data_IF_821036969813
#
_entry.id   IF_821036969813
#
_cell.length_a   1.000
_cell.length_b   1.000
_cell.length_c   1.000
_cell.angle_alpha   90.00
_cell.angle_beta   90.00
_cell.angle_gamma   90.00
#
_symmetry.space_group_name_H-M   'P 1'
#
loop_
_entity.id
_entity.type
_entity.pdbx_description
1 polymer ?
#
# COMPACT_ATOMS: atom_id res chain seq x y z
N UNK A 1 -17.81 20.67 47.60
CA UNK A 1 -18.38 21.13 45.99
C UNK A 1 -18.63 20.60 45.62
N UNK A 2 -19.93 20.16 44.81
CA UNK A 2 -20.81 19.49 43.88
C UNK A 2 -20.05 19.60 42.61
N UNK A 3 -19.16 18.87 41.49
CA UNK A 3 -18.74 19.65 40.35
C UNK A 3 -20.70 19.69 39.35
N UNK A 4 -20.49 21.19 39.07
CA UNK A 4 -21.18 21.36 38.08
C UNK A 4 -21.22 20.62 37.22
N UNK A 5 -22.39 19.62 37.08
CA UNK A 5 -22.17 18.49 35.63
C UNK A 5 -23.07 19.46 34.94
N UNK A 6 -22.35 20.26 33.85
CA UNK A 6 -22.88 20.83 32.58
C UNK A 6 -23.41 20.56 32.35
N UNK A 7 -25.13 21.08 31.91
CA UNK A 7 -25.96 20.10 31.26
C UNK A 7 -26.18 20.03 29.73
N UNK A 8 -26.17 18.32 29.46
CA UNK A 8 -25.80 17.97 28.41
C UNK A 8 -26.77 19.01 27.40
N UNK A 9 -25.48 19.74 25.78
CA UNK A 9 -25.78 19.97 25.01
C UNK A 9 -27.13 19.36 24.04
N UNK A 10 -28.30 20.29 24.01
CA UNK A 10 -29.30 19.71 23.34
C UNK A 10 -29.64 20.49 21.69
N UNK A 11 -30.33 19.92 20.92
CA UNK A 11 -30.49 20.21 19.37
C UNK A 11 -30.73 21.90 19.27
N UNK A 12 -31.64 21.99 20.61
CA UNK A 12 -31.88 23.33 19.89
C UNK A 12 -30.67 24.37 20.95
N UNK A 13 -30.28 24.47 22.00
CA UNK A 13 -29.00 25.16 22.17
C UNK A 13 -28.05 25.20 21.02
N UNK A 14 -28.00 23.71 20.04
CA UNK A 14 -27.12 23.99 19.21
C UNK A 14 -27.47 25.04 17.65
N UNK A 15 -28.51 24.79 17.74
CA UNK A 15 -29.37 25.77 16.76
C UNK A 15 -29.23 27.16 17.56
N UNK A 16 -29.46 27.39 18.65
CA UNK A 16 -29.51 28.96 19.04
C UNK A 16 -27.59 29.42 18.76
N UNK A 17 -27.33 28.45 19.50
CA UNK A 17 -25.73 28.64 19.37
C UNK A 17 -24.83 29.33 17.49
N UNK A 18 -25.67 28.74 16.84
CA UNK A 18 -25.66 29.01 14.96
C UNK A 18 -26.48 29.82 14.89
N UNK A 19 -27.49 30.40 15.79
CA UNK A 19 -28.20 31.86 15.00
C UNK A 19 -27.40 32.83 15.94
N UNK A 20 -26.70 32.59 17.05
CA UNK A 20 -26.04 33.96 17.77
C UNK A 20 -24.82 33.98 17.48
N UNK A 21 -24.21 32.78 16.57
CA UNK A 21 -22.80 32.70 15.27
C UNK A 21 -23.03 33.47 13.71
N UNK A 22 -24.37 34.18 13.77
CA UNK A 22 -24.77 34.49 12.63
C UNK A 22 -25.15 33.64 11.74
N UNK A 23 -25.83 32.55 11.94
CA UNK A 23 -26.60 31.42 11.21
C UNK A 23 -25.54 30.71 10.66
N UNK A 24 -24.18 30.56 11.07
CA UNK A 24 -23.46 29.33 10.81
C UNK A 24 -22.83 28.73 11.82
N UNK A 25 -21.89 27.42 12.01
CA UNK A 25 -21.28 26.67 12.65
C UNK A 25 -20.28 27.01 12.10
N UNK A 26 -19.67 27.81 11.28
CA UNK A 26 -18.18 27.74 11.07
C UNK A 26 -17.52 28.87 12.41
N UNK A 27 -16.18 28.29 12.97
CA UNK A 27 -15.45 28.79 13.90
C UNK A 27 -16.26 28.44 15.15
N UNK A 28 -17.25 28.09 15.39
CA UNK A 28 -18.30 27.55 16.80
C UNK A 28 -17.20 26.33 17.10
N UNK A 29 -16.89 26.73 18.28
CA UNK A 29 -15.94 25.58 19.65
C UNK A 29 -16.49 24.97 20.14
N UNK A 30 -16.61 23.50 20.31
CA UNK A 30 -17.59 22.44 20.77
C UNK A 30 -16.19 21.58 21.22
N UNK A 31 -14.94 22.02 21.17
CA UNK A 31 -14.25 21.17 21.77
C UNK A 31 -14.33 20.33 23.22
N UNK A 32 -14.00 19.29 23.16
CA UNK A 32 -13.99 18.41 24.42
C UNK A 32 -15.49 18.18 24.91
N UNK A 33 -16.85 18.76 24.69
CA UNK A 33 -18.07 18.89 24.63
C UNK A 33 -18.11 16.87 24.81
N UNK A 34 -18.86 16.74 25.30
CA UNK A 34 -19.28 15.24 25.91
C UNK A 34 -20.78 15.22 25.39
N UNK A 35 -21.53 15.16 24.09
CA UNK A 35 -22.84 15.08 23.45
C UNK A 35 -23.41 13.47 24.32
N UNK A 36 -23.93 14.10 25.33
CA UNK A 36 -24.30 12.60 26.88
C UNK A 36 -25.46 11.96 25.95
N UNK A 37 -26.45 12.54 25.38
CA UNK A 37 -28.00 12.36 24.83
C UNK A 37 -28.10 12.62 23.71
N UNK A 38 -29.14 11.73 23.28
CA UNK A 38 -29.00 11.54 21.57
C UNK A 38 -29.67 12.44 20.95
N UNK A 39 -29.10 13.46 20.43
CA UNK A 39 -28.68 14.92 20.04
C UNK A 39 -29.08 14.23 18.44
N UNK A 40 -30.05 14.85 18.02
CA UNK A 40 -30.45 14.85 16.72
C UNK A 40 -29.64 15.84 16.02
N UNK A 41 -28.71 15.44 15.16
CA UNK A 41 -28.15 16.31 14.23
C UNK A 41 -28.51 16.32 13.02
N UNK A 42 -29.02 15.26 12.55
CA UNK A 42 -29.37 14.87 10.80
C UNK A 42 -29.22 16.18 10.31
N UNK A 43 -29.25 15.96 8.94
CA UNK A 43 -28.87 16.92 8.02
C UNK A 43 -28.62 18.93 8.24
N UNK A 44 -28.30 18.70 9.79
CA UNK A 44 -27.75 19.92 9.90
C UNK A 44 -26.43 20.19 9.57
N UNK A 45 -26.55 21.82 8.91
CA UNK A 45 -25.07 22.41 8.44
C UNK A 45 -23.94 22.64 9.76
N UNK A 46 -23.04 21.77 9.76
CA UNK A 46 -21.65 21.82 10.96
C UNK A 46 -20.84 21.95 10.06
N UNK A 47 -20.96 23.26 8.65
CA UNK A 47 -19.73 23.61 8.34
C UNK A 47 -18.66 24.29 9.30
N UNK A 48 -17.44 23.92 9.00
CA UNK A 48 -16.19 24.41 9.59
C UNK A 48 -16.23 24.69 11.47
N UNK A 49 -17.27 23.88 12.25
CA UNK A 49 -17.43 23.18 13.51
C UNK A 49 -16.16 22.95 13.88
N UNK A 50 -15.96 23.40 14.95
CA UNK A 50 -14.65 22.67 15.93
C UNK A 50 -15.53 21.87 16.86
N UNK A 51 -14.85 20.30 16.70
CA UNK A 51 -15.37 19.49 17.61
C UNK A 51 -13.77 18.71 18.09
N UNK A 52 -12.55 19.09 18.59
CA UNK A 52 -11.90 18.41 18.70
C UNK A 52 -11.62 17.76 20.26
N UNK A 53 -11.47 16.37 20.40
CA UNK A 53 -11.48 15.74 21.48
C UNK A 53 -13.00 15.62 22.01
N UNK A 54 -13.92 15.85 21.08
CA UNK A 54 -15.72 16.31 21.09
C UNK A 54 -15.74 13.96 21.40
N UNK A 55 -16.77 14.06 22.99
CA UNK A 55 -17.30 12.54 22.64
C UNK A 55 -19.00 12.51 23.12
N UNK A 56 -18.88 11.38 21.39
CA UNK A 56 -20.52 11.03 21.20
C UNK A 56 -20.60 9.68 22.44
N UNK A 57 -21.96 9.89 23.14
CA UNK A 57 -21.89 8.90 24.34
C UNK A 57 -22.38 7.44 23.55
N UNK A 58 -22.03 6.40 24.13
CA UNK A 58 -22.63 5.39 23.32
C UNK A 58 -24.08 5.09 22.80
N UNK A 59 -24.87 5.94 23.42
CA UNK A 59 -26.20 5.91 22.96
C UNK A 59 -26.86 6.61 21.59
N UNK A 60 -25.44 7.06 20.86
CA UNK A 60 -25.75 7.55 19.34
C UNK A 60 -26.42 6.17 18.49
N UNK A 61 -27.46 5.82 19.13
CA UNK A 61 -28.31 4.07 17.81
C UNK A 61 -28.87 5.04 16.76
N UNK A 62 -28.76 5.07 15.95
CA UNK A 62 -29.67 5.90 14.84
C UNK A 62 -29.35 6.75 14.73
N UNK A 63 -29.60 6.77 13.03
CA UNK A 63 -29.76 8.29 12.43
C UNK A 63 -29.45 9.90 12.45
N UNK A 64 -29.09 10.11 13.92
CA UNK A 64 -28.27 11.37 14.83
C UNK A 64 -27.46 12.17 13.97
N UNK A 65 -26.55 11.56 13.12
CA UNK A 65 -25.51 12.63 12.11
C UNK A 65 -26.04 11.98 10.62
N UNK A 66 -27.02 11.57 10.34
CA UNK A 66 -27.72 10.94 9.01
C UNK A 66 -26.97 12.41 8.10
N UNK A 67 -26.54 12.01 6.97
CA UNK A 67 -26.51 13.64 5.74
C UNK A 67 -26.15 14.82 6.57
N UNK A 68 -25.70 14.87 8.04
CA UNK A 68 -24.60 15.65 8.64
C UNK A 68 -23.80 16.49 7.83
N UNK A 69 -23.51 18.11 7.62
CA UNK A 69 -22.12 18.49 6.67
C UNK A 69 -21.25 18.79 7.63
N UNK A 70 -19.93 18.19 7.24
CA UNK A 70 -19.10 18.37 8.43
C UNK A 70 -17.95 19.53 7.23
N UNK A 71 -18.00 19.86 6.17
CA UNK A 71 -17.19 20.22 5.34
C UNK A 71 -16.49 21.39 5.99
N UNK A 72 -15.05 21.45 5.96
CA UNK A 72 -13.93 22.03 6.52
C UNK A 72 -13.75 21.73 8.02
N UNK A 73 -14.61 20.92 8.86
CA UNK A 73 -14.72 20.66 10.56
C UNK A 73 -13.55 20.62 10.97
N UNK A 74 -13.15 20.31 12.02
CA UNK A 74 -12.14 20.27 13.12
C UNK A 74 -12.79 19.21 13.71
N UNK A 75 -12.76 17.85 13.48
CA UNK A 75 -12.94 16.54 13.96
C UNK A 75 -11.55 15.59 14.50
N UNK A 76 -10.29 16.45 15.22
CA UNK A 76 -9.25 15.90 15.30
C UNK A 76 -9.75 14.90 17.27
N UNK A 77 -9.21 13.79 17.29
CA UNK A 77 -9.59 13.13 18.35
C UNK A 77 -11.22 12.91 18.93
N UNK A 78 -11.88 13.24 18.16
CA UNK A 78 -13.32 12.98 17.66
C UNK A 78 -13.49 11.67 18.32
N UNK A 79 -14.57 11.29 18.88
CA UNK A 79 -14.90 9.98 19.56
C UNK A 79 -15.94 9.56 18.62
N UNK A 80 -15.92 9.10 17.10
CA UNK A 80 -16.91 9.13 16.26
C UNK A 80 -17.04 7.31 16.23
N UNK A 81 -16.84 6.25 17.39
CA UNK A 81 -17.22 5.30 17.22
C UNK A 81 -18.29 4.72 17.27
N UNK A 82 -18.84 3.70 16.41
CA UNK A 82 -20.19 2.91 15.98
C UNK A 82 -21.57 4.14 15.84
N UNK A 83 -20.98 5.15 15.29
CA UNK A 83 -22.00 6.30 14.78
C UNK A 83 -22.44 6.16 13.46
N UNK A 84 -24.33 6.25 13.25
CA UNK A 84 -24.46 6.31 11.57
C UNK A 84 -23.89 7.38 11.29
N UNK A 85 -23.13 7.60 10.53
CA UNK A 85 -22.41 8.45 9.38
C UNK A 85 -22.97 8.17 7.77
N UNK A 86 -24.22 7.69 7.91
CA UNK A 86 -24.92 7.41 6.53
C UNK A 86 -25.23 8.94 5.57
N UNK A 87 -24.64 9.26 4.64
CA UNK A 87 -24.58 9.97 3.75
C UNK A 87 -24.20 11.40 4.10
N UNK A 88 -23.45 11.55 5.32
CA UNK A 88 -22.74 12.42 5.83
C UNK A 88 -21.64 13.04 4.50
N UNK A 89 -21.60 14.40 4.49
CA UNK A 89 -20.32 14.90 3.69
C UNK A 89 -19.28 15.25 4.70
N UNK A 90 -18.21 15.15 3.79
CA UNK A 90 -17.19 15.37 4.86
C UNK A 90 -15.56 16.12 3.95
N UNK A 91 -15.86 17.44 3.32
CA UNK A 91 -14.82 17.65 2.36
C UNK A 91 -13.76 18.65 3.48
N UNK A 92 -12.76 18.63 2.80
CA UNK A 92 -11.48 19.33 3.56
C UNK A 92 -11.20 19.13 4.91
N UNK A 93 -11.38 17.89 5.64
CA UNK A 93 -10.78 17.99 6.94
C UNK A 93 -9.69 18.04 7.17
N UNK A 94 -8.78 18.57 8.27
CA UNK A 94 -7.66 18.50 8.32
C UNK A 94 -7.82 17.51 9.65
N UNK A 95 -7.64 16.33 9.17
CA UNK A 95 -7.47 15.50 10.42
C UNK A 95 -5.99 15.05 10.99
N UNK A 96 -5.66 15.26 11.91
CA UNK A 96 -4.83 14.16 12.53
C UNK A 96 -5.58 12.98 13.21
N UNK A 97 -5.37 11.86 14.20
CA UNK A 97 -5.73 10.65 14.50
C UNK A 97 -7.17 10.79 14.72
N UNK A 98 -8.39 10.45 14.30
CA UNK A 98 -9.96 10.61 14.41
C UNK A 98 -10.02 9.05 14.49
N UNK A 99 -10.97 8.47 15.58
CA UNK A 99 -11.44 7.77 15.81
C UNK A 99 -12.69 7.54 15.20
N UNK A 100 -12.68 6.36 14.26
CA UNK A 100 -13.85 6.19 13.74
C UNK A 100 -14.14 4.36 13.83
N UNK A 101 -13.55 3.53 14.71
CA UNK A 101 -13.65 1.87 14.63
C UNK A 101 -15.52 1.58 14.91
N UNK A 102 -15.86 1.09 14.06
CA UNK A 102 -16.95 0.69 13.53
C UNK A 102 -18.34 1.40 13.25
N UNK A 103 -17.52 2.78 12.76
CA UNK A 103 -18.55 3.87 12.33
C UNK A 103 -19.07 3.31 11.04
N UNK A 104 -20.40 3.56 10.88
CA UNK A 104 -21.03 3.34 9.25
C UNK A 104 -21.12 4.43 8.34
N UNK A 105 -20.42 4.75 7.41
CA UNK A 105 -20.10 5.40 6.67
C UNK A 105 -20.61 5.15 5.39
N UNK A 106 -21.55 4.30 5.04
CA UNK A 106 -22.24 4.01 3.58
C UNK A 106 -22.77 5.26 3.22
N UNK A 107 -22.85 5.15 1.57
CA UNK A 107 -22.76 6.34 1.07
C UNK A 107 -22.66 7.62 1.27
N UNK A 108 -21.81 7.71 2.34
CA UNK A 108 -20.94 8.87 2.46
C UNK A 108 -19.96 9.87 1.52
N UNK A 109 -20.11 11.25 1.67
CA UNK A 109 -19.37 11.62 0.36
C UNK A 109 -18.27 12.02 1.06
N UNK A 110 -16.93 11.35 1.16
CA UNK A 110 -15.44 11.61 1.51
C UNK A 110 -14.41 12.63 0.68
N UNK A 111 -15.22 13.24 -0.23
CA UNK A 111 -14.53 14.08 -0.82
C UNK A 111 -13.51 14.56 -0.17
N UNK A 112 -11.96 14.16 -0.62
CA UNK A 112 -10.63 15.13 -0.15
C UNK A 112 -10.83 15.15 1.26
N UNK A 113 -11.09 14.36 1.33
CA UNK A 113 -10.98 13.99 3.48
C UNK A 113 -9.33 13.39 3.59
N UNK A 114 -8.73 14.00 4.59
CA UNK A 114 -8.06 13.50 5.32
C UNK A 114 -8.06 12.34 6.37
N UNK A 115 -8.02 11.12 6.17
CA UNK A 115 -8.02 10.05 7.03
C UNK A 115 -6.49 9.27 7.71
N UNK A 116 -5.34 10.03 7.54
CA UNK A 116 -3.83 9.60 7.38
C UNK A 116 -3.96 9.58 8.88
N UNK A 117 -3.06 8.09 9.18
CA UNK A 117 -3.21 7.40 10.27
C UNK A 117 -4.46 7.04 11.14
N UNK A 118 -5.60 7.43 10.37
CA UNK A 118 -6.98 7.17 11.11
C UNK A 118 -7.21 5.95 11.90
N UNK A 119 -7.59 5.74 12.90
CA UNK A 119 -7.85 4.70 13.26
C UNK A 119 -9.74 3.71 13.05
N UNK A 120 -9.77 3.57 11.98
CA UNK A 120 -10.89 3.03 11.14
C UNK A 120 -11.33 1.63 10.75
N UNK A 121 -10.77 1.14 12.12
CA UNK A 121 -11.08 -0.37 12.40
C UNK A 121 -12.32 -0.76 11.87
N UNK A 122 -12.48 -1.69 11.30
CA UNK A 122 -13.96 -2.34 10.92
C UNK A 122 -15.36 -1.40 10.45
N UNK A 123 -14.54 -0.08 9.88
CA UNK A 123 -16.09 0.90 9.30
C UNK A 123 -16.31 -0.18 8.35
N UNK A 124 -17.98 0.66 7.95
CA UNK A 124 -18.68 0.06 6.75
C UNK A 124 -19.00 1.61 5.96
N UNK A 125 -17.87 1.35 5.01
CA UNK A 125 -17.57 2.32 3.90
C UNK A 125 -18.61 1.64 2.67
N UNK A 126 -18.54 0.64 2.42
CA UNK A 126 -19.87 -0.20 1.34
C UNK A 126 -20.55 -1.10 2.15
N UNK A 127 -21.66 -1.79 1.40
CA UNK A 127 -23.19 -2.56 1.67
C UNK A 127 -24.35 -1.73 1.89
N UNK A 128 -25.00 -1.95 1.25
CA UNK A 128 -26.56 -2.19 1.65
C UNK A 128 -27.68 -2.31 0.68
N UNK A 129 -27.15 -4.00 0.02
CA UNK A 129 -28.42 -4.10 -1.26
C UNK A 129 -30.15 -3.73 -0.22
N UNK A 130 -30.37 -2.82 -0.85
CA UNK A 130 -31.81 -2.38 -1.10
C UNK A 130 -32.57 -1.47 -2.16
N UNK A 131 -32.84 -2.37 -3.07
CA UNK A 131 -33.76 -1.90 -3.77
C UNK A 131 -33.50 -0.51 -4.33
N UNK A 132 -32.48 -0.65 -5.53
CA UNK A 132 -32.21 0.84 -6.45
C UNK A 132 -31.11 1.34 -6.70
N UNK A 133 -29.94 0.64 -5.54
CA UNK A 133 -28.63 1.11 -6.00
C UNK A 133 -27.46 0.65 -5.28
N UNK A 134 -26.64 1.01 -5.40
CA UNK A 134 -25.15 0.67 -4.70
C UNK A 134 -25.16 1.90 -3.80
N UNK A 135 -25.18 1.90 -2.01
CA UNK A 135 -24.70 2.76 -1.34
C UNK A 135 -23.18 2.72 -0.79
N UNK A 136 -22.36 2.47 -1.63
CA UNK A 136 -21.05 2.74 -1.62
C UNK A 136 -20.26 4.45 -1.17
N UNK A 137 -19.68 4.26 -0.56
CA UNK A 137 -19.05 5.44 0.28
C UNK A 137 -17.91 6.02 -1.41
N UNK A 138 -18.11 7.62 -1.64
CA UNK A 138 -17.14 8.03 -2.70
C UNK A 138 -16.01 8.56 -1.52
N UNK A 139 -14.49 7.65 -2.16
CA UNK A 139 -13.08 7.76 -1.23
C UNK A 139 -12.71 8.87 -1.99
N UNK A 140 -13.15 9.37 -2.84
CA UNK A 140 -12.01 10.08 -3.75
C UNK A 140 -11.16 11.46 -3.64
N UNK A 141 -10.05 11.02 -3.78
CA UNK A 141 -8.96 11.88 -3.03
C UNK A 141 -8.95 11.91 -1.90
N UNK A 142 -9.08 10.92 -1.41
CA UNK A 142 -9.25 10.82 0.24
C UNK A 142 -7.83 10.44 0.59
N UNK A 143 -7.00 11.05 1.60
CA UNK A 143 -6.12 10.39 2.59
C UNK A 143 -5.88 9.58 3.40
N UNK A 144 -5.65 8.11 2.82
CA UNK A 144 -5.70 6.84 3.91
C UNK A 144 -4.50 6.22 4.26
N UNK A 145 -3.18 7.22 4.23
CA UNK A 145 -2.41 6.92 4.17
C UNK A 145 -1.73 6.23 5.90
N UNK A 146 -1.32 5.38 5.63
CA UNK A 146 -1.03 4.71 7.33
C UNK A 146 -2.11 4.47 8.31
N UNK A 147 -2.99 4.36 7.65
CA UNK A 147 -5.02 4.17 8.21
C UNK A 147 -4.73 2.94 9.26
N UNK A 148 -5.46 2.77 10.02
CA UNK A 148 -5.82 1.28 10.35
C UNK A 148 -7.79 0.81 10.15
N UNK A 149 -7.06 0.19 8.61
CA UNK A 149 -8.55 -0.24 8.25
C UNK A 149 -8.80 -1.82 8.48
N UNK A 150 -8.30 -2.46 9.61
CA UNK A 150 -8.32 -3.83 9.94
C UNK A 150 -10.14 -4.08 9.64
N UNK A 151 -10.61 -5.21 8.69
CA UNK A 151 -11.34 -5.30 8.91
C UNK A 151 -12.52 -4.43 8.67
N UNK A 152 -12.45 -2.86 7.78
CA UNK A 152 -13.43 -2.45 7.03
C UNK A 152 -13.76 -2.86 5.79
N UNK A 153 -15.09 -2.83 5.59
CA UNK A 153 -15.72 -3.42 4.08
C UNK A 153 -15.92 -1.88 3.47
N UNK A 154 -15.22 -2.25 2.15
CA UNK A 154 -15.24 -1.44 0.79
C UNK A 154 -16.04 -1.83 -0.20
N UNK A 155 -16.41 -2.86 -0.11
CA UNK A 155 -17.32 -3.40 -0.86
C UNK A 155 -18.29 -2.56 -2.35
N UNK A 156 -18.11 -2.26 -3.41
CA UNK A 156 -18.62 -1.47 -4.25
C UNK A 156 -18.63 -0.02 -4.45
N UNK A 157 -17.01 0.42 -3.11
CA UNK A 157 -16.40 1.86 -2.86
C UNK A 157 -15.43 2.17 -4.31
N UNK A 158 -15.64 3.12 -4.67
CA UNK A 158 -14.24 4.05 -5.18
C UNK A 158 -13.57 4.59 -4.79
N UNK A 159 -12.52 4.28 -5.42
CA UNK A 159 -10.76 4.99 -4.93
C UNK A 159 -10.16 5.57 -5.79
N UNK A 160 -11.02 6.37 -6.40
CA UNK A 160 -9.95 7.56 -7.27
C UNK A 160 -9.12 8.48 -6.67
N UNK A 161 -8.22 8.29 -7.29
CA UNK A 161 -7.16 8.89 -6.72
C UNK A 161 -6.70 9.13 -4.84
N UNK A 162 -7.50 8.28 -4.69
CA UNK A 162 -7.22 7.56 -3.14
C UNK A 162 -5.80 7.40 -2.48
N UNK A 163 -4.92 7.81 -1.23
CA UNK A 163 -3.93 7.50 -1.27
C UNK A 163 -4.08 6.76 -0.21
N UNK A 164 -3.42 5.07 -0.39
CA UNK A 164 -3.22 3.92 0.76
C UNK A 164 -1.68 3.50 0.94
N UNK A 165 -0.88 4.48 0.85
CA UNK A 165 0.50 4.27 1.23
C UNK A 165 0.79 4.20 2.87
N UNK A 166 0.80 2.82 2.91
CA UNK A 166 1.36 2.20 4.19
C UNK A 166 0.28 2.05 5.23
N UNK A 167 -1.19 1.87 4.57
CA UNK A 167 -2.65 1.30 5.58
C UNK A 167 -2.13 -0.17 5.61
N UNK A 168 -2.99 -0.24 6.98
CA UNK A 168 -2.91 -1.49 7.17
C UNK A 168 -4.46 -2.01 7.02
N UNK A 169 -4.44 -2.79 5.64
CA UNK A 169 -5.91 -3.55 4.94
C UNK A 169 -6.19 -5.31 5.59
N UNK A 170 -5.37 -5.60 6.91
CA UNK A 170 -5.69 -6.63 7.24
C UNK A 170 -7.43 -7.23 7.34
N UNK A 171 -7.45 -8.31 6.43
CA UNK A 171 -8.61 -8.54 6.96
C UNK A 171 -10.12 -7.48 6.13
N UNK A 172 -9.66 -6.53 5.57
CA UNK A 172 -10.38 -5.78 4.83
C UNK A 172 -11.08 -6.12 3.51
N UNK A 173 -12.63 -5.91 3.98
CA UNK A 173 -13.20 -6.55 2.31
C UNK A 173 -12.85 -5.77 0.96
N UNK A 174 -12.28 -6.06 0.15
CA UNK A 174 -11.74 -5.36 -0.96
C UNK A 174 -12.54 -6.12 -2.10
N UNK A 175 -13.20 -6.95 -2.05
CA UNK A 175 -14.39 -7.66 -2.66
C UNK A 175 -15.05 -6.89 -3.32
N UNK A 176 -14.63 -6.39 -4.97
CA UNK A 176 -15.98 -5.57 -5.79
C UNK A 176 -15.52 -3.59 -5.25
N UNK A 177 -14.56 -3.98 -4.45
CA UNK A 177 -14.16 -2.00 -4.68
C UNK A 177 -13.59 -2.45 -6.24
N UNK A 178 -13.54 -0.13 -6.45
CA UNK A 178 -12.64 0.00 -7.73
C UNK A 178 -11.79 0.95 -7.37
N UNK A 179 -10.49 -0.13 -7.30
CA UNK A 179 -9.26 0.06 -6.78
C UNK A 179 -8.30 0.54 -7.84
N UNK A 180 -8.74 0.91 -9.27
CA UNK A 180 -8.18 1.28 -10.71
C UNK A 180 -7.52 2.12 -10.37
N UNK A 181 -7.44 3.36 -9.70
CA UNK A 181 -7.14 4.68 -9.95
C UNK A 181 -6.63 5.19 -8.50
N UNK A 182 -6.47 4.02 -7.57
CA UNK A 182 -5.63 3.90 -6.22
C UNK A 182 -4.47 4.42 -5.81
N UNK A 183 -3.96 5.50 -5.37
CA UNK A 183 -2.66 5.70 -5.44
C UNK A 183 -1.93 4.52 -3.87
N UNK A 184 -1.14 3.86 -4.22
CA UNK A 184 -0.11 2.67 -3.39
C UNK A 184 0.83 3.26 -3.25
N UNK A 185 1.63 4.48 -3.40
CA UNK A 185 2.51 5.03 -3.61
C UNK A 185 4.05 4.27 -4.46
N UNK A 186 4.75 3.97 -2.85
CA UNK A 186 5.75 2.62 -3.20
C UNK A 186 4.78 1.23 -3.11
N UNK A 187 3.50 0.58 -2.86
CA UNK A 187 3.11 -0.42 -3.11
C UNK A 187 3.65 -0.74 -1.16
N UNK A 188 3.60 -0.14 -0.46
CA UNK A 188 4.72 -0.43 0.89
C UNK A 188 2.99 -0.26 1.68
N UNK A 189 2.10 -1.83 2.54
CA UNK A 189 1.41 -1.65 3.03
C UNK A 189 2.21 -1.61 4.78
N UNK A 190 0.83 -1.25 5.59
CA UNK A 190 1.17 -1.06 7.44
C UNK A 190 1.71 -2.31 7.56
N UNK A 191 1.76 -3.36 7.33
CA UNK A 191 1.42 -4.85 7.61
C UNK A 191 3.30 -4.95 7.28
N UNK A 192 3.63 -4.70 6.27
CA UNK A 192 5.04 -4.92 6.15
C UNK A 192 6.04 -4.08 6.99
N UNK A 193 5.62 -2.68 7.19
CA UNK A 193 6.19 -1.71 8.04
C UNK A 193 6.33 -2.72 9.21
N UNK A 194 5.41 -3.12 10.13
CA UNK A 194 5.46 -3.51 11.02
C UNK A 194 6.18 -5.16 11.21
N UNK A 195 6.54 -5.66 10.54
CA UNK A 195 7.06 -7.06 10.24
C UNK A 195 6.02 -7.92 10.13
N UNK A 196 5.13 -7.86 10.34
CA UNK A 196 3.83 -9.13 9.87
C UNK A 196 3.63 -9.57 8.64
N UNK A 197 4.65 -10.56 7.88
CA UNK A 197 4.85 -10.39 6.81
C UNK A 197 4.17 -11.80 6.03
N UNK A 198 3.72 -12.61 7.54
CA UNK A 198 3.00 -13.49 6.55
C UNK A 198 1.31 -13.17 6.36
N UNK A 199 0.99 -12.14 6.66
CA UNK A 199 -0.21 -11.22 6.90
C UNK A 199 -0.06 -10.53 5.13
N UNK A 200 0.99 -10.00 5.50
CA UNK A 200 1.25 -8.99 4.00
C UNK A 200 1.75 -9.82 3.00
N UNK A 201 2.23 -11.08 2.64
CA UNK A 201 1.90 -12.00 1.88
C UNK A 201 0.64 -12.05 0.87
N UNK A 202 -0.62 -12.59 2.26
CA UNK A 202 -1.50 -12.64 1.30
C UNK A 202 -2.36 -11.64 0.89
N UNK A 203 -2.41 -10.46 1.31
CA UNK A 203 -3.01 -8.88 0.74
C UNK A 203 -2.07 -8.58 -0.19
N UNK A 204 -0.57 -8.90 -0.05
CA UNK A 204 0.10 -8.59 -1.66
C UNK A 204 -0.72 -9.57 -2.75
N UNK A 205 -0.89 -10.61 -2.77
CA UNK A 205 -1.13 -11.87 -3.38
C UNK A 205 -2.87 -11.54 -3.68
N UNK A 206 -3.80 -10.95 -2.78
CA UNK A 206 -5.17 -10.50 -3.20
C UNK A 206 -4.79 -8.93 -4.15
N UNK A 207 -4.49 -7.81 -3.86
CA UNK A 207 -4.11 -6.63 -4.86
C UNK A 207 -3.45 -7.36 -5.65
N UNK A 208 -2.58 -8.58 -6.35
CA UNK A 208 -2.18 -8.66 -7.34
C UNK A 208 -3.13 -9.64 -7.96
N UNK A 209 -3.78 -10.29 -7.38
CA UNK A 209 -4.68 -10.77 -8.26
C UNK A 209 -5.96 -10.09 -8.52
N UNK A 210 -6.27 -9.28 -7.89
CA UNK A 210 -7.15 -7.41 -8.25
C UNK A 210 -7.01 -7.09 -9.59
N UNK A 211 -5.82 -6.31 -9.75
CA UNK A 211 -4.79 -5.50 -10.15
C UNK A 211 -4.32 -6.78 -11.41
N UNK A 212 -4.74 -7.51 -11.68
CA UNK A 212 -4.08 -8.90 -13.17
C UNK A 212 -5.67 -8.77 -13.73
N UNK A 213 -6.64 -9.04 -12.76
CA UNK A 213 -8.15 -9.08 -13.08
C UNK A 213 -8.58 -7.91 -13.96
N UNK A 214 -8.04 -6.44 -13.46
CA UNK A 214 -8.75 -5.30 -13.77
C UNK A 214 -7.62 -4.80 -14.83
N UNK A 215 -6.91 -5.69 -15.91
CA UNK A 215 -5.64 -5.71 -16.93
C UNK A 215 -4.35 -4.70 -16.84
N UNK A 216 -4.20 -3.77 -15.06
CA UNK A 216 -3.21 -3.20 -14.82
C UNK A 216 -2.09 -4.24 -14.55
N UNK A 217 -1.28 -4.50 -15.27
CA UNK A 217 -0.35 -5.58 -14.97
C UNK A 217 1.01 -5.00 -14.99
N UNK A 218 0.97 -3.48 -14.52
CA UNK A 218 2.47 -2.29 -13.85
C UNK A 218 2.11 -2.72 -12.45
N UNK A 219 1.00 -2.36 -11.94
CA UNK A 219 0.60 -2.16 -10.80
C UNK A 219 1.07 -3.74 -10.03
N UNK A 220 -0.09 -4.37 -10.98
CA UNK A 220 0.11 -5.97 -10.31
C UNK A 220 1.42 -6.43 -10.12
N UNK A 221 2.80 -6.19 -11.04
CA UNK A 221 3.78 -6.75 -10.99
C UNK A 221 4.40 -5.55 -9.90
N UNK A 222 4.47 -4.88 -9.51
CA UNK A 222 4.62 -3.60 -7.91
C UNK A 222 4.26 -4.56 -6.92
N UNK A 223 2.86 -5.35 -6.86
CA UNK A 223 2.49 -5.99 -5.33
C UNK A 223 3.17 -7.72 -5.15
N UNK A 224 3.74 -7.80 -6.79
CA UNK A 224 4.30 -9.18 -6.84
C UNK A 224 5.55 -9.16 -6.44
N UNK A 225 6.37 -8.06 -6.60
CA UNK A 225 7.67 -8.16 -6.82
C UNK A 225 7.39 -7.50 -4.79
N UNK A 226 6.76 -6.98 -4.10
CA UNK A 226 6.16 -6.95 -2.89
C UNK A 226 6.46 -7.91 -1.74
N UNK A 227 5.30 -9.07 -2.72
CA UNK A 227 4.96 -10.43 -1.92
C UNK A 227 6.07 -11.06 -1.57
N UNK A 228 7.02 -11.11 -2.68
CA UNK A 228 8.16 -11.93 -3.34
C UNK A 228 9.20 -11.46 -1.90
N UNK A 229 9.41 -10.10 -1.64
CA UNK A 229 10.25 -9.65 -0.95
C UNK A 229 9.62 -9.68 0.80
N UNK A 230 8.55 -9.59 0.56
CA UNK A 230 7.77 -10.22 2.34
C UNK A 230 7.90 -11.57 2.36
N UNK A 231 7.68 -12.19 1.43
CA UNK A 231 8.18 -13.93 1.84
C UNK A 231 10.08 -14.28 1.89
N UNK A 232 11.07 -13.44 1.15
CA UNK A 232 12.25 -13.61 1.66
C UNK A 232 12.25 -12.98 2.99
N UNK A 233 12.05 -11.67 3.36
CA UNK A 233 12.13 -11.25 5.15
C UNK A 233 11.33 -12.11 6.35
N UNK A 234 10.46 -12.88 5.84
CA UNK A 234 9.94 -13.80 6.31
C UNK A 234 10.66 -14.71 6.78
N UNK A 235 11.55 -15.57 5.66
CA UNK A 235 12.53 -16.30 6.04
C UNK A 235 13.37 -16.26 6.72
N UNK A 236 14.00 -14.85 7.22
CA UNK A 236 14.97 -14.78 8.22
C UNK A 236 14.98 -15.36 9.28
N UNK A 237 14.21 -16.01 9.93
CA UNK A 237 14.02 -16.82 11.27
C UNK A 237 14.08 -18.07 11.11
N UNK A 238 14.35 -18.66 9.99
CA UNK A 238 14.59 -19.99 9.91
C UNK A 238 15.96 -20.98 10.12
N UNK A 239 15.61 -21.96 10.78
CA UNK A 239 16.60 -22.47 10.99
C UNK A 239 17.79 -22.82 9.90
N UNK A 240 16.95 -22.88 8.75
CA UNK A 240 17.68 -23.08 7.29
C UNK A 240 17.75 -22.22 6.32
N UNK A 241 18.96 -21.70 6.09
CA UNK A 241 19.09 -20.63 5.16
C UNK A 241 19.43 -20.74 3.57
N UNK A 242 18.84 -21.83 3.26
CA UNK A 242 19.09 -22.48 1.75
C UNK A 242 17.40 -21.87 0.84
N UNK A 243 16.39 -21.57 1.47
CA UNK A 243 15.60 -21.24 1.10
C UNK A 243 15.31 -19.83 1.10
N UNK A 244 16.54 -18.87 1.73
CA UNK A 244 16.21 -17.51 1.62
C UNK A 244 17.55 -17.16 1.02
N UNK A 245 18.86 -18.25 0.97
CA UNK A 245 19.65 -17.86 -0.12
C UNK A 245 19.00 -17.81 -1.89
N UNK A 246 18.36 -19.00 -1.66
CA UNK A 246 17.53 -18.69 -3.36
C UNK A 246 16.69 -17.55 -3.68
N UNK A 247 15.75 -17.51 -2.27
CA UNK A 247 15.48 -16.05 -2.88
C UNK A 247 15.85 -15.03 -2.86
N UNK A 248 16.73 -14.92 -2.32
CA UNK A 248 17.74 -13.87 -2.22
C UNK A 248 18.55 -14.06 -3.71
N UNK A 249 19.05 -14.89 -3.84
CA UNK A 249 19.37 -15.33 -5.61
C UNK A 249 18.68 -14.79 -6.63
N UNK A 250 17.49 -15.42 -7.19
CA UNK A 250 16.26 -15.13 -7.95
C UNK A 250 16.29 -13.56 -7.82
N UNK A 251 16.18 -12.62 -6.63
CA UNK A 251 15.82 -11.31 -6.83
C UNK A 251 17.10 -10.57 -7.18
N UNK A 252 18.30 -11.01 -6.73
CA UNK A 252 19.28 -10.77 -7.26
C UNK A 252 19.76 -10.60 -8.97
N UNK A 253 19.62 -11.71 -9.49
CA UNK A 253 19.40 -12.07 -10.76
C UNK A 253 18.45 -11.35 -11.59
N UNK A 254 17.43 -11.16 -11.52
CA UNK A 254 16.25 -11.15 -12.15
C UNK A 254 15.24 -10.15 -11.61
N UNK A 255 14.89 -9.81 -10.16
CA UNK A 255 14.24 -8.69 -9.66
C UNK A 255 12.62 -9.94 -9.51
N UNK A 256 13.23 -11.26 -9.23
CA UNK A 256 11.88 -12.16 -8.82
C UNK A 256 10.88 -12.00 -10.33
N UNK A 257 11.67 -12.11 -11.25
CA UNK A 257 11.04 -12.13 -12.98
C UNK A 257 10.71 -10.69 -13.60
N UNK A 258 10.36 -9.18 -12.55
CA UNK A 258 9.73 -8.63 -12.74
C UNK A 258 10.71 -7.54 -12.90
N UNK A 259 12.04 -7.66 -13.26
CA UNK A 259 12.90 -6.37 -13.76
C UNK A 259 13.97 -6.88 -14.82
N UNK A 260 13.92 -7.20 -16.00
CA UNK A 260 14.93 -7.56 -17.01
C UNK A 260 16.23 -7.10 -17.11
N UNK A 261 15.82 -5.69 -16.75
CA UNK A 261 17.56 -4.73 -16.58
C UNK A 261 18.58 -4.80 -15.42
N UNK A 262 17.69 -5.88 -14.18
CA UNK A 262 18.99 -6.75 -13.34
C UNK A 262 19.76 -8.25 -14.05
N UNK A 263 18.91 -8.86 -14.83
CA UNK A 263 19.46 -9.13 -15.38
C UNK A 263 20.76 -9.27 -16.33
N UNK A 264 20.53 -8.30 -16.77
CA UNK A 264 21.84 -7.48 -17.35
C UNK A 264 22.91 -6.82 -16.88
N UNK A 265 22.41 -6.21 -16.11
CA UNK A 265 23.21 -5.89 -14.39
C UNK A 265 24.40 -6.72 -13.96
N UNK A 266 22.95 -8.03 -13.63
CA UNK A 266 24.11 -9.39 -13.25
C UNK A 266 24.90 -9.89 -14.06
N UNK A 267 24.75 -10.08 -15.13
CA UNK A 267 25.47 -10.78 -16.16
C UNK A 267 26.32 -10.14 -16.17
N UNK A 268 26.71 -8.69 -16.53
CA UNK A 268 28.06 -7.79 -16.61
C UNK A 268 28.39 -8.11 -15.36
N UNK A 269 28.02 -8.19 -14.00
CA UNK A 269 28.58 -8.38 -12.77
C UNK A 269 29.63 -9.98 -12.47
N UNK A 270 29.01 -11.11 -12.92
CA UNK A 270 29.42 -12.38 -13.10
C UNK A 270 30.26 -11.90 -14.39
N UNK A 271 30.25 -11.16 -15.54
CA UNK A 271 31.32 -11.39 -16.27
C UNK A 271 32.63 -10.37 -16.00
N UNK A 272 32.44 -9.73 -15.38
CA UNK A 272 33.67 -8.91 -14.32
C UNK A 272 34.40 -9.61 -13.43
N UNK A 273 33.51 -10.10 -12.47
CA UNK A 273 34.16 -11.17 -11.90
C UNK A 273 34.98 -12.42 -12.39
N UNK A 274 34.65 -12.62 -12.99
CA UNK A 274 35.13 -13.88 -13.96
C UNK A 274 36.78 -13.45 -14.34
N UNK A 275 36.23 -12.25 -15.31
CA UNK A 275 37.65 -11.66 -15.90
C UNK A 275 38.70 -11.24 -14.76
N UNK A 276 38.09 -11.02 -13.64
CA UNK A 276 39.10 -10.92 -11.85
C UNK A 276 39.53 -12.46 -11.99
N UNK A 277 38.99 -12.82 -11.39
CA UNK A 277 39.32 -14.59 -11.69
C UNK A 277 40.53 -14.98 -12.47
N UNK A 278 40.62 -14.66 -14.12
CA UNK A 278 41.23 -14.84 -15.01
C UNK A 278 42.74 -14.40 -14.91
N UNK A 279 42.42 -12.84 -14.62
CA UNK A 279 43.84 -12.02 -14.26
C UNK A 279 44.49 -12.87 -12.52
N UNK A 280 43.69 -12.75 -12.20
CA UNK A 280 44.47 -12.91 -10.93
C UNK A 280 45.08 -14.40 -10.82
N UNK A 281 44.90 -15.32 -11.37
CA UNK A 281 45.54 -16.49 -11.71
C UNK A 281 46.80 -16.64 -12.92
N UNK A 282 46.23 -15.49 -13.75
CA UNK A 282 47.36 -15.11 -14.73
C UNK A 282 47.40 -16.58 -15.94
N UNK A 283 46.90 -16.93 -16.07
CA UNK A 283 47.01 -18.52 -17.40
C UNK A 283 46.74 -17.59 -18.91
N UNK A 284 46.08 -16.49 -18.88
CA UNK A 284 46.30 -15.96 -20.13
C UNK A 284 47.37 -15.55 -20.51
N UNK A 285 48.26 -15.64 -21.46
CA UNK A 285 48.70 -15.10 -22.38
C UNK A 285 48.74 -13.82 -23.82
N UNK A 286 49.50 -13.20 -23.56
CA UNK A 286 50.09 -11.82 -22.39
C UNK A 286 48.77 -11.37 -20.97
N UNK A 287 49.22 -11.69 -20.05
CA UNK A 287 48.11 -11.09 -18.73
C UNK A 287 48.18 -10.13 -18.48
N UNK A 288 47.09 -9.31 -19.20
CA UNK A 288 46.41 -8.43 -18.90
C UNK A 288 44.97 -8.65 -18.16
N UNK A 289 44.93 -7.72 -17.85
CA UNK A 289 43.29 -7.32 -17.40
C UNK A 289 42.45 -7.16 -18.43
N UNK A 290 42.38 -6.78 -19.61
CA UNK A 290 41.91 -6.42 -20.63
C UNK A 290 41.78 -7.64 -21.82
N UNK A 291 43.00 -8.73 -21.64
CA UNK A 291 42.82 -9.87 -22.65
C UNK A 291 41.96 -11.15 -21.45
N UNK A 292 41.98 -10.77 -20.18
CA UNK A 292 41.21 -11.47 -19.48
C UNK A 292 39.80 -11.20 -19.73
N UNK A 293 39.19 -9.99 -19.62
CA UNK A 293 38.03 -9.40 -20.03
C UNK A 293 37.50 -9.80 -20.95
N UNK A 294 38.45 -9.63 -22.41
CA UNK A 294 37.85 -9.98 -23.60
C UNK A 294 37.77 -11.57 -23.84
N UNK A 295 38.34 -12.37 -22.78
CA UNK A 295 38.42 -13.85 -22.57
C UNK A 295 36.93 -14.27 -21.92
N UNK A 296 36.54 -13.45 -20.90
CA UNK A 296 35.90 -13.92 -20.44
C UNK A 296 34.69 -13.19 -21.12
N UNK A 297 34.35 -12.11 -21.80
CA UNK A 297 33.44 -11.74 -22.65
C UNK A 297 33.09 -12.97 -23.83
N UNK A 298 34.14 -13.49 -24.60
CA UNK A 298 33.65 -14.24 -25.42
C UNK A 298 33.05 -15.59 -24.83
N UNK A 299 33.93 -16.05 -23.78
CA UNK A 299 33.31 -17.78 -23.08
C UNK A 299 32.00 -16.93 -23.01
N UNK A 300 31.24 -16.16 -21.81
CA UNK A 300 30.45 -15.62 -21.78
C UNK A 300 29.19 -15.58 -22.56
N UNK A 301 29.44 -14.82 -23.84
CA UNK A 301 28.33 -14.93 -24.58
C UNK A 301 28.72 -16.20 -26.06
N UNK A 302 29.48 -16.89 -25.25
CA UNK A 302 29.74 -18.43 -26.45
C UNK A 302 29.48 -18.39 -28.15
N UNK A 303 30.56 -17.07 -28.13
CA UNK A 303 30.21 -16.47 -30.01
C UNK A 303 31.71 -17.36 -30.03
N UNK A 304 32.57 -18.45 -29.57
CA UNK A 304 33.64 -19.15 -29.81
C UNK A 304 34.90 -17.96 -30.10
N UNK A 305 35.94 -18.69 -29.66
CA UNK A 305 37.27 -18.10 -29.27
C UNK A 305 37.90 -17.05 -30.68
N UNK A 306 37.64 -17.51 -32.12
CA UNK A 306 38.32 -17.17 -32.72
C UNK A 306 39.39 -17.34 -33.26
N UNK A 307 40.30 -16.54 -33.88
CA UNK A 307 41.91 -16.62 -34.60
C UNK A 307 42.63 -15.73 -32.76
N UNK A 308 42.08 -15.30 -32.25
CA UNK A 308 42.54 -14.66 -30.72
C UNK A 308 42.26 -15.38 -30.31
N UNK A 309 42.24 -15.89 -29.75
CA UNK A 309 42.01 -16.48 -28.34
C UNK A 309 43.02 -16.89 -27.61
N UNK A 310 43.59 -16.23 -26.15
CA UNK A 310 44.38 -16.33 -25.47
C UNK A 310 44.71 -17.93 -25.06
N UNK A 311 45.57 -18.82 -25.27
CA UNK A 311 45.75 -20.00 -25.04
C UNK A 311 45.48 -20.47 -23.27
N UNK A 312 44.71 -21.22 -23.13
CA UNK A 312 44.21 -21.49 -21.88
C UNK A 312 44.45 -22.97 -21.49
N UNK A 313 45.43 -22.81 -20.64
CA UNK A 313 46.10 -24.12 -20.04
C UNK A 313 45.26 -24.82 -19.19
N UNK A 314 45.42 -26.07 -19.20
CA UNK A 314 44.87 -26.79 -18.59
C UNK A 314 43.23 -26.93 -17.66
N UNK A 315 42.89 -26.63 -16.61
CA UNK A 315 42.02 -26.61 -16.40
C UNK A 315 40.70 -25.39 -16.40
N UNK A 316 41.52 -24.21 -17.26
CA UNK A 316 40.94 -23.06 -17.25
C UNK A 316 39.80 -22.89 -18.48
N UNK A 317 40.41 -24.30 -19.41
CA UNK A 317 39.15 -24.55 -20.37
C UNK A 317 38.24 -25.10 -19.91
N UNK A 318 37.88 -25.82 -18.63
CA UNK A 318 36.41 -26.19 -17.58
C UNK A 318 35.78 -25.14 -17.08
N UNK A 319 37.02 -23.71 -16.69
CA UNK A 319 36.06 -22.75 -15.86
C UNK A 319 35.53 -22.05 -17.09
N UNK A 320 36.19 -22.03 -18.53
CA UNK A 320 35.51 -21.15 -19.66
C UNK A 320 34.05 -21.92 -20.46
N UNK A 321 33.83 -23.50 -20.10
CA UNK A 321 33.11 -23.78 -20.28
C UNK A 321 31.73 -23.59 -19.39
N UNK A 322 31.89 -23.62 -17.93
CA UNK A 322 31.34 -23.18 -16.83
C UNK A 322 30.51 -21.50 -16.64
N UNK A 323 31.61 -20.67 -17.66
CA UNK A 323 31.24 -19.57 -17.82
C UNK A 323 29.96 -19.45 -18.96
N UNK A 324 30.54 -20.04 -20.14
CA UNK A 324 29.76 -20.34 -21.73
C UNK A 324 28.29 -20.67 -20.87
N UNK A 325 28.07 -21.78 -19.97
CA UNK A 325 26.86 -22.29 -19.97
C UNK A 325 25.94 -20.91 -18.56
N UNK A 326 26.54 -20.55 -18.04
CA UNK A 326 26.27 -19.32 -17.19
C UNK A 326 25.84 -18.21 -18.38
N UNK A 327 26.43 -17.76 -19.57
CA UNK A 327 25.95 -16.66 -19.88
C UNK A 327 24.87 -17.12 -20.81
N UNK A 328 24.66 -18.57 -21.40
CA UNK A 328 23.63 -18.89 -22.03
C UNK A 328 22.17 -18.90 -21.09
N UNK A 329 22.44 -19.25 -19.90
CA UNK A 329 21.44 -19.34 -18.74
C UNK A 329 21.06 -18.33 -18.80
N UNK A 330 21.76 -16.99 -18.11
CA UNK A 330 21.74 -15.39 -18.20
C UNK A 330 20.68 -15.36 -19.32
N UNK A 331 21.22 -15.30 -20.57
CA UNK A 331 20.59 -14.96 -21.69
C UNK A 331 18.72 -15.69 -21.62
N UNK A 332 19.07 -16.53 -21.16
CA UNK A 332 17.40 -17.59 -21.15
C UNK A 332 16.73 -16.75 -20.14
N UNK A 333 17.75 -16.54 -18.95
CA UNK A 333 16.81 -15.89 -17.57
C UNK A 333 16.10 -14.59 -18.14
N UNK A 334 17.33 -13.80 -19.26
CA UNK A 334 16.37 -12.16 -19.72
C UNK A 334 15.25 -12.67 -20.08
N UNK A 335 15.32 -13.40 -21.62
CA UNK A 335 14.53 -13.88 -22.65
C UNK A 335 13.27 -13.92 -21.47
N UNK A 336 13.26 -14.79 -20.88
CA UNK A 336 11.87 -15.34 -19.78
C UNK A 336 11.58 -13.88 -19.15
N UNK A 337 12.22 -13.28 -18.66
CA UNK A 337 12.31 -11.66 -17.68
C UNK A 337 11.54 -11.14 -18.50
N UNK A 338 12.09 -10.66 -19.65
CA UNK A 338 11.41 -9.92 -20.40
C UNK A 338 10.66 -9.89 -21.32
N UNK A 339 10.04 -11.49 -21.91
CA UNK A 339 8.47 -11.72 -22.42
C UNK A 339 7.11 -11.54 -21.80
N UNK A 340 7.71 -11.89 -20.14
CA UNK A 340 6.99 -11.98 -19.09
C UNK A 340 6.41 -10.47 -18.56
N UNK A 341 7.63 -9.87 -19.12
CA UNK A 341 7.14 -8.19 -18.74
C UNK A 341 6.65 -7.48 -19.65
N UNK A 342 6.40 -8.12 -21.25
CA UNK A 342 5.69 -8.10 -21.94
C UNK A 342 4.40 -8.27 -22.60
N UNK A 343 4.39 -9.72 -22.22
CA UNK A 343 3.36 -10.02 -22.34
C UNK A 343 2.25 -10.04 -21.65
N UNK A 344 2.09 -9.60 -20.27
CA UNK A 344 1.77 -8.84 -18.99
C UNK A 344 1.59 -7.62 -19.19
#
# INVERSE_FOLDING_TARGET
MAEEKEKPLTRDDLLKLIEENGGTAEGLDLSEQTFVEAIDLSDLDLHGIILKDARFSTHFEGDQLLGAKFDGSNLNGADLRSINLQYAQFRMLNNQPTYLQAADLRGSLLLNTNFQGADVTGVKFGDLAKAGGYLAAMLDDTDLRGAKLFRANFKGCYFYSTKLEGAFIRGADIFDAHLEEADWGNCVIGEEKRGDFSSAMNIYRCLKQWYTNAGMYDIAGKFFFREMTARRKALKWRPNPLPRIRQTLYGLLCGYGEKPWQVFASATVVLFCLALVYFAIGTLTPNTFLNSLYYSAVSFTALGYGSWAPQPTGWVKGLGAVEAFLGVFMMALFLVTFIRKMTR
#
